data_IF_170409751112
#
_entry.id   IF_170409751112
#
_cell.length_a   1.000
_cell.length_b   1.000
_cell.length_c   1.000
_cell.angle_alpha   90.00
_cell.angle_beta   90.00
_cell.angle_gamma   90.00
#
_symmetry.space_group_name_H-M   'P 1'
#
loop_
_entity.id
_entity.type
_entity.pdbx_description
1 polymer ?
#
# COMPACT_ATOMS: atom_id res chain seq x y z
N UNK A 1 21.26 28.73 11.90
CA UNK A 1 20.71 29.32 11.65
C UNK A 1 19.02 28.74 10.64
N UNK A 2 19.90 27.40 9.82
CA UNK A 2 19.15 26.43 9.21
C UNK A 2 18.34 25.81 9.85
N UNK A 3 18.17 25.47 11.21
CA UNK A 3 17.34 24.71 12.27
C UNK A 3 16.13 25.39 12.66
N UNK A 4 16.67 26.72 13.41
CA UNK A 4 15.15 28.07 13.41
C UNK A 4 14.44 28.21 12.29
N UNK A 5 14.80 27.82 10.87
CA UNK A 5 13.80 28.26 9.94
C UNK A 5 13.07 27.09 9.14
N UNK A 6 13.90 26.03 9.57
CA UNK A 6 13.23 24.89 9.63
C UNK A 6 11.42 24.28 9.85
N UNK A 7 11.95 24.90 11.79
CA UNK A 7 10.72 24.73 12.18
C UNK A 7 10.06 25.73 12.19
N UNK A 8 10.22 27.25 11.56
CA UNK A 8 9.61 27.96 11.19
C UNK A 8 8.40 27.35 10.32
N UNK A 9 9.20 27.04 8.88
CA UNK A 9 8.98 26.63 7.65
C UNK A 9 7.57 25.38 8.23
N UNK A 10 8.05 24.55 8.80
CA UNK A 10 6.85 23.37 9.41
C UNK A 10 5.46 24.29 9.94
N UNK A 11 5.71 24.79 10.41
CA UNK A 11 4.44 25.64 10.41
C UNK A 11 3.67 26.83 9.38
N UNK A 12 4.70 27.39 8.30
CA UNK A 12 4.06 28.22 7.62
C UNK A 12 3.80 27.47 6.01
N UNK A 13 4.29 26.89 5.93
CA UNK A 13 4.65 25.64 4.65
C UNK A 13 2.98 24.43 5.05
N UNK A 14 2.24 24.70 3.77
CA UNK A 14 1.41 23.91 3.90
C UNK A 14 1.14 22.40 2.96
N UNK A 15 2.54 22.19 2.35
CA UNK A 15 2.95 20.96 2.04
C UNK A 15 3.48 20.27 3.33
N UNK A 16 4.43 20.61 3.81
CA UNK A 16 5.31 20.67 5.04
C UNK A 16 4.31 19.90 6.05
N UNK A 17 2.78 20.58 6.63
CA UNK A 17 2.69 20.48 7.73
C UNK A 17 1.50 19.28 7.12
N UNK A 18 0.58 18.88 5.65
CA UNK A 18 0.41 17.84 5.26
C UNK A 18 1.07 16.54 5.36
N UNK A 19 2.62 16.68 5.15
CA UNK A 19 3.93 16.05 5.18
C UNK A 19 3.36 15.43 6.73
N UNK A 20 4.09 16.14 7.27
CA UNK A 20 3.86 15.93 8.91
C UNK A 20 2.47 15.16 9.30
N UNK A 21 1.71 15.87 8.89
CA UNK A 21 0.23 15.06 9.56
C UNK A 21 -0.50 13.86 9.27
N UNK A 22 0.20 13.52 7.68
CA UNK A 22 0.45 12.22 6.71
C UNK A 22 1.54 11.39 7.65
N UNK A 23 2.75 11.46 8.61
CA UNK A 23 4.00 10.78 8.70
C UNK A 23 3.22 10.24 9.95
N UNK A 24 2.57 11.31 10.94
CA UNK A 24 2.11 10.93 12.27
C UNK A 24 1.08 9.81 12.30
N UNK A 25 0.03 10.13 10.94
CA UNK A 25 -1.21 9.26 10.66
C UNK A 25 -0.60 8.01 10.12
N UNK A 26 0.54 7.37 9.18
CA UNK A 26 1.13 6.77 8.75
C UNK A 26 2.01 5.60 10.29
N UNK A 27 2.27 6.91 10.95
CA UNK A 27 3.37 6.04 11.94
C UNK A 27 2.51 5.33 13.29
N UNK A 28 1.25 5.59 13.19
CA UNK A 28 0.31 4.86 13.86
C UNK A 28 -0.22 3.91 13.11
N UNK A 29 -0.46 3.67 12.07
CA UNK A 29 -0.85 2.24 11.40
C UNK A 29 0.55 1.43 11.22
N UNK A 30 1.52 2.01 11.21
CA UNK A 30 2.48 0.99 11.21
C UNK A 30 2.32 0.25 12.28
N UNK A 31 2.89 0.15 13.13
CA UNK A 31 2.75 -0.47 14.23
C UNK A 31 1.68 -1.92 14.79
N UNK A 32 0.51 -0.81 14.00
CA UNK A 32 -0.79 -1.78 13.93
C UNK A 32 -0.79 -2.93 13.36
N UNK A 33 -0.39 -2.23 11.43
CA UNK A 33 -0.57 -3.71 10.64
C UNK A 33 0.87 -4.21 10.50
N UNK A 34 1.89 -3.88 10.94
CA UNK A 34 3.01 -4.57 11.54
C UNK A 34 3.39 -5.63 12.29
N UNK A 35 2.25 -5.15 13.22
CA UNK A 35 2.32 -6.52 14.35
C UNK A 35 1.70 -7.76 13.71
N UNK A 36 1.08 -7.64 12.57
CA UNK A 36 0.21 -9.12 12.15
C UNK A 36 0.69 -9.07 11.32
N UNK A 37 1.49 -8.45 10.26
CA UNK A 37 2.45 -8.67 9.40
C UNK A 37 3.62 -9.74 10.05
N UNK A 38 4.24 -9.57 10.97
CA UNK A 38 5.13 -10.04 11.68
C UNK A 38 5.28 -11.35 11.63
N UNK A 39 3.79 -11.58 13.10
CA UNK A 39 3.34 -12.99 13.52
C UNK A 39 3.34 -13.52 12.13
N UNK A 40 2.59 -13.32 11.05
CA UNK A 40 1.82 -14.28 10.16
C UNK A 40 3.27 -14.36 9.00
N UNK A 41 4.49 -13.89 9.43
CA UNK A 41 5.89 -14.26 8.56
C UNK A 41 5.45 -12.98 7.13
N UNK A 42 4.69 -12.39 7.12
CA UNK A 42 4.52 -11.46 5.97
C UNK A 42 4.89 -10.44 5.83
N UNK A 43 6.36 -10.51 6.22
CA UNK A 43 7.36 -9.20 6.63
C UNK A 43 7.75 -8.24 5.62
N UNK A 44 7.76 -8.95 4.04
CA UNK A 44 8.09 -8.69 2.64
C UNK A 44 6.52 -7.88 1.95
N UNK A 45 5.78 -8.37 2.47
CA UNK A 45 4.37 -8.58 2.12
C UNK A 45 4.23 -6.60 1.56
N UNK A 46 4.47 -5.23 2.40
CA UNK A 46 4.33 -3.95 1.98
C UNK A 46 5.28 -3.73 1.09
N UNK A 47 6.37 -4.41 0.35
CA UNK A 47 6.94 -4.18 -0.10
C UNK A 47 6.52 -4.42 -1.69
N UNK A 48 6.25 -6.01 -1.67
CA UNK A 48 5.87 -6.50 -2.74
C UNK A 48 4.29 -5.58 -3.47
N UNK A 49 3.91 -5.85 -2.59
CA UNK A 49 2.39 -4.96 -2.86
C UNK A 49 2.74 -3.00 -2.96
N UNK A 50 3.51 -2.71 -3.08
CA UNK A 50 4.46 -1.69 -3.25
C UNK A 50 4.79 -1.60 -4.56
N UNK A 51 5.93 -2.70 -5.00
CA UNK A 51 5.86 -2.80 -6.62
C UNK A 51 4.77 -3.20 -7.22
N UNK A 52 3.43 -3.70 -6.63
CA UNK A 52 2.48 -4.26 -8.11
C UNK A 52 1.47 -2.54 -7.66
N UNK A 53 1.53 -1.75 -6.93
CA UNK A 53 1.24 -0.55 -7.32
C UNK A 53 1.83 0.38 -7.55
N UNK A 54 3.26 0.38 -8.27
CA UNK A 54 3.93 1.08 -9.43
C UNK A 54 3.44 0.54 -10.59
N UNK A 55 2.60 -1.13 -11.05
CA UNK A 55 2.00 -1.35 -11.96
C UNK A 55 1.17 -0.68 -12.27
N UNK A 56 0.02 0.00 -11.53
CA UNK A 56 -0.71 0.56 -11.36
C UNK A 56 -0.74 1.79 -12.05
N UNK A 57 0.22 2.73 -11.48
CA UNK A 57 0.65 3.99 -11.69
C UNK A 57 1.28 3.86 -13.03
N UNK A 58 2.00 2.84 -13.10
CA UNK A 58 2.87 2.95 -14.43
C UNK A 58 1.91 3.15 -15.75
N UNK A 59 0.91 1.75 -15.90
CA UNK A 59 -0.16 1.50 -16.83
C UNK A 59 -1.29 3.06 -16.25
N UNK A 60 -1.49 3.57 -15.73
CA UNK A 60 -2.05 4.65 -15.86
C UNK A 60 -1.36 5.69 -16.59
N UNK A 61 -0.11 6.23 -16.24
CA UNK A 61 0.74 7.04 -17.32
C UNK A 61 0.96 6.11 -18.69
N UNK A 62 0.83 5.39 -18.92
CA UNK A 62 0.94 4.24 -20.33
C UNK A 62 -0.66 4.48 -21.23
N UNK A 63 -1.46 4.40 -20.37
CA UNK A 63 -3.08 4.80 -20.75
C UNK A 63 -3.41 6.14 -21.07
N UNK A 64 -2.56 6.90 -20.76
CA UNK A 64 -3.05 8.51 -20.75
C UNK A 64 -2.30 9.02 -21.49
N UNK A 65 -0.92 8.31 -22.23
CA UNK A 65 -0.11 8.34 -23.12
C UNK A 65 -0.70 7.95 -24.09
N UNK A 66 -1.19 6.67 -24.21
CA UNK A 66 -1.49 5.80 -25.45
C UNK A 66 -3.21 6.45 -26.12
N UNK A 67 -4.11 6.39 -24.95
CA UNK A 67 -5.41 6.47 -24.88
C UNK A 67 -5.76 8.16 -25.44
N UNK A 68 -5.21 8.79 -24.54
CA UNK A 68 -5.38 10.41 -24.82
C UNK A 68 -7.02 10.67 -23.96
N UNK A 69 -6.97 10.21 -23.06
CA UNK A 69 -8.16 9.38 -21.87
C UNK A 69 -7.62 10.67 -20.91
N UNK A 70 -7.85 11.63 -20.41
CA UNK A 70 -7.60 12.25 -19.11
C UNK A 70 -8.18 11.58 -17.94
N UNK A 71 -9.23 10.71 -18.05
CA UNK A 71 -10.04 10.29 -16.87
C UNK A 71 -8.95 8.95 -15.65
N UNK A 72 -8.23 8.77 -16.94
CA UNK A 72 -7.27 7.48 -16.20
C UNK A 72 -6.07 8.78 -15.80
N UNK A 73 -5.82 9.61 -15.99
CA UNK A 73 -4.51 10.75 -15.53
C UNK A 73 -4.80 11.12 -14.43
N UNK A 74 -5.93 11.92 -14.20
CA UNK A 74 -6.06 12.37 -12.91
C UNK A 74 -6.31 11.55 -12.04
N UNK A 75 -6.37 9.90 -11.67
CA UNK A 75 -6.65 9.35 -10.47
C UNK A 75 -5.27 8.09 -10.57
N UNK A 76 -4.04 8.22 -10.70
CA UNK A 76 -2.99 7.19 -10.15
C UNK A 76 -3.36 6.40 -9.53
N UNK A 77 -4.03 7.17 -8.08
CA UNK A 77 -3.97 6.28 -6.76
C UNK A 77 -4.43 5.04 -7.13
N UNK A 78 -5.96 5.28 -7.94
CA UNK A 78 -7.14 4.20 -7.83
C UNK A 78 -6.31 2.93 -8.57
N UNK A 79 -5.88 3.13 -9.80
CA UNK A 79 -5.07 1.89 -10.28
C UNK A 79 -4.17 1.15 -9.32
N UNK A 80 -3.16 2.31 -8.48
CA UNK A 80 -2.00 1.59 -7.68
C UNK A 80 -2.91 0.79 -6.94
N UNK A 81 -3.94 1.61 -6.04
CA UNK A 81 -4.80 0.39 -5.22
C UNK A 81 -4.88 -0.23 -5.86
N UNK A 82 -5.69 -0.91 -6.71
CA UNK A 82 -6.27 -1.74 -7.53
C UNK A 82 -5.45 -3.11 -7.82
N UNK A 83 -4.34 -2.61 -8.78
CA UNK A 83 -3.02 -3.38 -8.67
C UNK A 83 -2.12 -4.04 -7.69
N UNK A 84 -2.55 -3.22 -6.02
CA UNK A 84 -2.37 -3.77 -5.22
C UNK A 84 -3.02 -4.64 -4.34
N UNK A 85 -4.17 -4.48 -4.51
CA UNK A 85 -5.37 -5.85 -4.25
C UNK A 85 -5.11 -7.12 -4.77
N UNK A 86 -4.49 -6.89 -6.04
CA UNK A 86 -4.08 -7.91 -7.33
C UNK A 86 -2.87 -8.83 -6.67
N UNK A 87 -2.10 -7.71 -6.63
CA UNK A 87 -0.82 -8.43 -5.72
C UNK A 87 -0.46 -9.02 -4.34
N UNK A 88 -1.46 -8.44 -3.49
CA UNK A 88 -1.75 -9.02 -2.36
C UNK A 88 -2.79 -10.07 -2.54
N UNK A 89 -3.56 -10.95 -3.90
CA UNK A 89 -4.21 -11.70 -3.72
C UNK A 89 -3.09 -12.87 -4.60
N UNK A 90 -2.43 -12.72 -5.84
CA UNK A 90 -1.52 -13.31 -6.41
C UNK A 90 -0.72 -14.21 -5.42
N UNK A 91 -0.03 -12.88 -3.91
CA UNK A 91 1.00 -13.75 -3.05
C UNK A 91 -0.07 -14.95 -1.94
N UNK A 92 -1.78 -14.46 -1.82
CA UNK A 92 -2.04 -15.41 -1.35
C UNK A 92 -2.09 -16.87 -2.01
N UNK A 93 -2.55 -16.96 -3.38
CA UNK A 93 -2.15 -17.85 -4.43
C UNK A 93 -1.18 -18.10 -4.47
N UNK A 94 -0.12 -17.91 -4.57
CA UNK A 94 1.48 -18.51 -4.22
C UNK A 94 1.76 -19.23 -3.29
N UNK A 95 1.00 -18.69 -2.11
CA UNK A 95 0.97 -19.20 -0.51
C UNK A 95 0.69 -20.81 -0.42
N UNK A 96 -0.66 -20.36 -1.27
CA UNK A 96 -1.45 -22.00 -1.17
C UNK A 96 -1.01 -23.36 -1.57
N UNK A 97 0.18 -23.07 -2.96
CA UNK A 97 0.49 -23.99 -3.83
C UNK A 97 2.12 -24.41 -2.72
N UNK A 98 2.81 -22.86 -2.27
CA UNK A 98 3.90 -23.24 -2.10
C UNK A 98 4.12 -23.46 0.15
N UNK A 99 3.42 -24.25 -0.03
CA UNK A 99 2.90 -24.44 1.70
C UNK A 99 3.89 -24.85 2.67
N UNK A 100 5.69 -25.19 1.69
CA UNK A 100 6.48 -25.38 2.51
C UNK A 100 7.87 -24.20 2.77
N UNK A 101 7.61 -23.14 1.42
CA UNK A 101 7.95 -22.30 1.58
C UNK A 101 7.41 -20.44 1.40
N UNK A 102 6.39 -20.72 2.20
CA UNK A 102 5.87 -19.27 1.69
C UNK A 102 5.92 -17.83 1.88
N UNK A 103 7.30 -18.06 2.22
CA UNK A 103 8.04 -16.48 2.22
C UNK A 103 8.69 -16.22 0.69
N UNK A 104 8.44 -17.60 -0.18
CA UNK A 104 8.89 -17.04 -1.63
C UNK A 104 8.34 -16.45 -2.51
N UNK A 105 6.77 -16.81 -2.07
CA UNK A 105 6.03 -15.92 -2.91
C UNK A 105 5.84 -14.82 -2.84
N UNK A 106 6.65 -13.72 -1.93
CA UNK A 106 6.52 -12.54 -1.95
C UNK A 106 7.27 -11.81 -2.65
N UNK A 107 8.87 -12.54 -2.83
CA UNK A 107 10.12 -12.12 -4.37
C UNK A 107 9.57 -12.54 -5.61
N UNK A 108 8.93 -14.05 -5.77
CA UNK A 108 8.11 -13.96 -7.27
C UNK A 108 7.13 -13.13 -7.42
N UNK A 109 6.21 -12.64 -6.81
CA UNK A 109 5.50 -11.71 -6.84
C UNK A 109 6.43 -10.46 -7.18
N UNK A 110 6.65 -9.52 -6.19
CA UNK A 110 7.49 -8.65 -6.37
C UNK A 110 8.70 -8.50 -7.84
N UNK A 111 9.14 -9.57 -7.95
CA UNK A 111 9.57 -9.34 -9.42
C UNK A 111 8.97 -9.22 -10.53
N UNK A 112 7.75 -10.01 -10.42
CA UNK A 112 6.61 -9.88 -11.73
C UNK A 112 6.13 -8.61 -11.42
N UNK A 113 5.75 -7.69 -10.64
CA UNK A 113 5.20 -6.25 -10.45
C UNK A 113 6.34 -5.40 -10.93
N UNK A 114 7.91 -5.39 -10.48
CA UNK A 114 8.86 -4.48 -11.14
C UNK A 114 8.74 -5.36 -12.64
N UNK A 115 9.23 -6.08 -12.88
CA UNK A 115 8.75 -6.35 -14.53
C UNK A 115 8.09 -5.81 -15.28
N UNK A 116 6.50 -5.82 -14.74
CA UNK A 116 5.53 -5.41 -15.88
C UNK A 116 5.54 -3.87 -15.09
N UNK A 117 6.13 -3.34 -14.39
CA UNK A 117 5.69 -1.77 -14.04
C UNK A 117 7.24 -1.07 -14.71
N UNK A 118 8.41 -1.54 -15.17
CA UNK A 118 9.21 -0.99 -15.80
C UNK A 118 9.03 -1.08 -17.22
N UNK A 119 8.20 -2.40 -17.78
CA UNK A 119 7.67 -2.58 -19.28
C UNK A 119 6.56 -1.43 -19.86
N UNK A 120 5.82 -0.85 -19.02
CA UNK A 120 4.52 0.17 -18.81
C UNK A 120 5.51 1.32 -19.25
N UNK A 121 5.98 1.47 -17.78
CA UNK A 121 6.96 3.21 -17.98
C UNK A 121 7.91 3.05 -19.55
N UNK A 122 8.56 1.56 -19.84
CA UNK A 122 9.16 2.03 -21.02
C UNK A 122 8.26 2.54 -22.75
N UNK A 123 7.11 2.08 -22.46
CA UNK A 123 6.00 1.88 -22.93
C UNK A 123 5.97 3.47 -23.00
N UNK A 124 5.76 4.15 -21.96
CA UNK A 124 5.22 5.95 -21.63
C UNK A 124 5.78 6.52 -22.04
N UNK A 125 6.84 6.72 -22.61
CA UNK A 125 8.09 8.13 -23.25
C UNK A 125 8.53 8.64 -21.84
N UNK A 126 7.50 8.78 -20.75
CA UNK A 126 7.40 9.46 -20.01
C UNK A 126 8.43 9.22 -19.07
N UNK A 127 10.11 8.94 -19.23
CA UNK A 127 10.96 8.33 -18.27
C UNK A 127 11.23 9.66 -17.03
N UNK A 128 11.45 10.65 -17.16
CA UNK A 128 11.39 11.61 -16.25
C UNK A 128 10.38 11.84 -15.27
N UNK A 129 9.20 11.53 -15.31
CA UNK A 129 8.25 11.49 -14.21
C UNK A 129 8.61 10.18 -13.16
N UNK A 130 9.15 9.11 -13.84
CA UNK A 130 9.46 7.72 -12.61
C UNK A 130 9.96 7.38 -12.04
N UNK A 131 10.96 8.64 -11.44
CA UNK A 131 11.82 8.80 -10.56
C UNK A 131 10.81 9.41 -9.60
N UNK A 132 9.79 10.86 -9.52
CA UNK A 132 9.49 11.20 -8.48
C UNK A 132 8.12 9.95 -8.15
N UNK A 133 7.42 8.61 -9.35
CA UNK A 133 7.05 7.86 -8.41
C UNK A 133 7.39 6.60 -8.31
N UNK A 134 8.27 6.68 -8.20
CA UNK A 134 9.31 5.43 -7.67
C UNK A 134 9.48 5.73 -5.87
N UNK A 135 10.15 7.06 -5.79
CA UNK A 135 10.99 7.70 -4.77
C UNK A 135 9.37 8.75 -3.72
N UNK A 136 8.32 8.56 -4.55
CA UNK A 136 7.26 9.38 -3.75
C UNK A 136 7.82 11.08 -4.02
N UNK A 137 6.99 11.88 -3.49
CA UNK A 137 7.36 13.34 -3.66
C UNK A 137 6.55 14.33 -2.55
N UNK A 138 7.20 14.47 -1.03
CA UNK A 138 6.38 14.88 -0.71
C UNK A 138 5.39 16.11 -0.69
N UNK A 139 6.03 16.53 -1.77
CA UNK A 139 5.26 17.99 -2.23
C UNK A 139 3.95 17.36 -3.26
N UNK A 140 3.77 16.37 -3.36
CA UNK A 140 2.55 15.77 -4.10
C UNK A 140 1.61 15.84 -3.34
N UNK A 141 1.89 15.93 -2.14
CA UNK A 141 0.18 15.28 -0.86
C UNK A 141 -0.67 16.43 -0.91
N UNK A 142 -1.22 16.15 -1.59
CA UNK A 142 -2.61 16.97 -1.56
C UNK A 142 -3.71 16.69 -0.65
N UNK A 143 -4.71 17.41 -0.33
CA UNK A 143 -5.89 17.30 0.79
C UNK A 143 -6.29 15.89 0.33
N UNK A 144 -7.30 15.57 -0.37
CA UNK A 144 -7.27 14.45 -0.71
C UNK A 144 -6.80 13.34 -0.27
N UNK A 145 -5.37 13.09 -0.27
CA UNK A 145 -5.29 11.87 0.37
C UNK A 145 -4.54 12.06 1.55
N UNK A 146 -4.70 13.36 2.57
CA UNK A 146 -4.84 12.85 3.43
C UNK A 146 -6.15 11.99 3.88
N UNK A 147 -7.62 12.87 3.72
CA UNK A 147 -8.55 12.66 3.66
C UNK A 147 -8.95 10.78 3.50
N UNK A 148 -8.04 10.42 2.48
CA UNK A 148 -7.83 8.81 2.42
C UNK A 148 -7.42 8.73 3.22
N UNK A 149 -5.70 8.29 3.74
CA UNK A 149 -5.78 7.93 4.87
C UNK A 149 -6.53 8.13 6.14
N UNK A 150 -6.39 9.31 6.70
CA UNK A 150 -7.59 9.61 7.79
C UNK A 150 -8.54 8.55 7.86
N UNK A 151 -9.74 8.30 6.85
CA UNK A 151 -10.52 7.24 6.59
C UNK A 151 -9.94 6.05 6.72
N UNK A 152 -9.01 5.52 5.82
CA UNK A 152 -8.00 4.16 6.40
C UNK A 152 -7.88 4.42 7.81
N UNK A 153 -7.14 4.89 8.47
CA UNK A 153 -6.87 4.98 9.92
C UNK A 153 -8.08 4.79 10.29
N UNK A 154 -9.10 5.63 10.84
CA UNK A 154 -10.27 5.12 10.90
C UNK A 154 -10.72 3.80 10.98
N UNK A 155 -10.88 3.26 9.85
CA UNK A 155 -11.41 1.57 9.50
C UNK A 155 -10.59 0.97 9.93
N UNK A 156 -9.34 0.88 9.95
CA UNK A 156 -8.31 0.19 10.43
C UNK A 156 -8.53 0.28 12.13
N UNK A 157 -8.81 1.21 12.82
CA UNK A 157 -8.97 1.31 14.44
C UNK A 157 -10.32 0.44 14.60
N UNK A 158 -11.44 0.79 13.98
CA UNK A 158 -12.44 0.16 14.35
C UNK A 158 -12.31 -0.87 13.73
N UNK A 159 -11.44 -1.97 12.63
CA UNK A 159 -12.17 -3.01 12.21
C UNK A 159 -11.04 -3.75 13.64
N UNK A 160 -10.18 -3.31 14.12
CA UNK A 160 -9.53 -3.66 15.42
C UNK A 160 -10.13 -3.75 16.81
N UNK A 161 -11.10 -2.75 17.28
CA UNK A 161 -12.07 -2.59 17.84
C UNK A 161 -12.76 -3.56 17.82
N UNK A 162 -13.31 -3.69 16.62
CA UNK A 162 -14.83 -4.77 16.62
C UNK A 162 -13.79 -5.71 16.62
N UNK A 163 -12.92 -6.19 15.84
CA UNK A 163 -12.65 -7.75 15.60
C UNK A 163 -11.43 -8.79 16.31
N UNK A 164 -11.10 -7.45 17.30
CA UNK A 164 -9.55 -7.71 18.20
C UNK A 164 -9.80 -9.02 18.41
N UNK A 165 -10.20 -9.98 18.46
CA UNK A 165 -10.21 -11.05 19.53
C UNK A 165 -10.03 -12.01 18.03
N UNK A 166 -10.78 -12.09 16.88
CA UNK A 166 -10.64 -12.94 16.01
C UNK A 166 -9.44 -12.40 14.99
N UNK A 167 -8.71 -11.07 15.05
CA UNK A 167 -7.49 -11.18 14.39
C UNK A 167 -6.45 -11.63 15.54
N UNK A 168 -6.33 -11.59 16.65
CA UNK A 168 -5.53 -12.21 17.53
C UNK A 168 -5.53 -14.02 17.01
N UNK A 169 -7.09 -14.26 17.22
CA UNK A 169 -7.05 -15.87 17.05
C UNK A 169 -6.69 -16.66 15.61
N UNK A 170 -6.61 -15.55 14.44
CA UNK A 170 -6.13 -15.85 12.97
C UNK A 170 -4.89 -15.88 12.96
N UNK A 171 -4.07 -14.63 13.72
CA UNK A 171 -3.29 -14.78 13.78
C UNK A 171 -1.63 -15.33 14.71
N UNK A 172 -2.40 -16.21 15.66
CA UNK A 172 -1.66 -17.28 16.42
C UNK A 172 -1.74 -18.71 16.15
N UNK A 173 -3.25 -18.98 16.00
CA UNK A 173 -3.79 -20.44 15.91
C UNK A 173 -4.75 -20.51 14.80
N UNK A 174 -4.15 -20.04 13.32
CA UNK A 174 -5.46 -20.73 12.05
C UNK A 174 -6.05 -22.06 12.42
N UNK A 175 -5.27 -23.21 13.41
CA UNK A 175 -6.16 -24.36 13.61
C UNK A 175 -7.41 -24.25 14.12
N UNK A 176 -7.16 -23.10 15.31
CA UNK A 176 -8.47 -22.92 16.55
C UNK A 176 -9.87 -21.75 15.60
N UNK A 177 -8.85 -21.32 15.11
CA UNK A 177 -9.70 -20.23 14.80
C UNK A 177 -11.08 -20.89 13.51
N UNK A 178 -10.58 -21.95 12.66
CA UNK A 178 -11.62 -22.62 12.13
C UNK A 178 -12.29 -23.36 12.66
N UNK A 179 -12.29 -23.60 14.15
CA UNK A 179 -12.96 -24.53 14.97
C UNK A 179 -14.34 -23.66 15.48
N UNK A 180 -13.88 -22.29 15.66
CA UNK A 180 -14.84 -21.17 16.04
C UNK A 180 -15.29 -20.55 14.57
N UNK A 181 -15.70 -20.68 13.67
CA UNK A 181 -16.62 -21.07 12.29
C UNK A 181 -16.17 -19.35 11.57
N UNK A 182 -14.64 -19.18 11.96
CA UNK A 182 -14.52 -17.70 11.63
C UNK A 182 -13.61 -18.16 9.92
N UNK A 183 -14.46 -16.95 9.40
CA UNK A 183 -14.23 -17.15 8.01
C UNK A 183 -12.21 -16.48 7.76
N UNK A 184 -11.42 -17.48 7.29
CA UNK A 184 -9.86 -16.67 7.79
C UNK A 184 -9.70 -16.32 6.51
N UNK A 185 -10.30 -16.53 5.09
CA UNK A 185 -9.71 -15.93 4.07
C UNK A 185 -10.91 -14.24 3.91
N UNK A 186 -11.78 -13.85 4.77
CA UNK A 186 -12.83 -12.85 4.69
C UNK A 186 -11.68 -11.69 5.26
N UNK A 187 -11.09 -12.26 6.20
CA UNK A 187 -10.03 -11.02 7.35
C UNK A 187 -9.09 -10.97 6.61
N UNK A 188 -8.31 -12.21 5.74
CA UNK A 188 -7.19 -12.06 5.10
C UNK A 188 -7.45 -11.10 3.78
N UNK A 189 -9.04 -10.87 2.96
CA UNK A 189 -8.69 -10.21 2.27
C UNK A 189 -9.19 -8.63 2.61
N UNK A 190 -9.92 -8.49 3.64
CA UNK A 190 -9.88 -7.13 4.34
C UNK A 190 -8.73 -6.91 4.42
N UNK A 191 -7.49 -7.80 5.14
CA UNK A 191 -5.89 -7.14 5.07
C UNK A 191 -5.17 -6.81 4.44
N UNK A 192 -5.31 -7.10 2.99
CA UNK A 192 -5.13 -7.00 1.72
C UNK A 192 -5.02 -5.61 1.01
N UNK A 193 -6.49 -5.30 1.48
CA UNK A 193 -7.45 -4.17 0.63
C UNK A 193 -6.46 -3.16 1.58
N UNK A 194 -7.09 -3.39 3.29
CA UNK A 194 -6.10 -2.02 3.49
C UNK A 194 -4.86 -2.12 3.62
N UNK A 195 -3.84 -2.92 3.41
CA UNK A 195 -2.79 -3.12 3.38
C UNK A 195 -2.40 -2.28 1.98
N UNK A 196 -3.08 -2.45 0.91
CA UNK A 196 -3.37 -2.40 -0.33
C UNK A 196 -3.00 -0.65 -0.31
N UNK A 197 -4.20 -0.22 0.28
CA UNK A 197 -4.34 1.08 0.55
C UNK A 197 -3.39 1.75 1.18
N UNK A 198 -2.83 1.74 2.25
CA UNK A 198 -2.26 2.20 3.12
C UNK A 198 -0.60 2.50 2.27
N UNK A 199 0.06 1.04 1.47
CA UNK A 199 0.97 1.31 0.87
C UNK A 199 0.93 2.35 -0.67
N UNK A 200 0.09 1.96 -1.51
CA UNK A 200 -0.42 2.75 -2.28
C UNK A 200 -0.38 4.37 -1.93
N UNK A 201 -0.87 4.66 -0.69
CA UNK A 201 -0.86 5.89 -0.21
C UNK A 201 1.02 6.30 -0.36
N UNK A 202 1.62 5.41 0.73
CA UNK A 202 3.31 5.60 1.00
C UNK A 202 3.75 5.90 -0.66
N UNK A 203 3.50 5.11 -1.33
CA UNK A 203 4.43 5.22 -2.18
C UNK A 203 3.87 6.58 -3.60
N UNK A 204 3.04 7.15 -3.32
CA UNK A 204 2.91 8.45 -3.82
C UNK A 204 3.17 9.67 -3.48
N UNK A 205 3.22 9.45 -2.09
CA UNK A 205 3.95 10.93 -1.09
C UNK A 205 5.30 10.65 -0.57
#
# INVERSE_FOLDING_TARGET
>A
MITLSFFSDLFTESFMQRAFLAGVMLGVLAPLIGSIVIIRRLSFIADTLGHFSLVGISLSLFLSYSLGNEIFADRPLFLGIFFSVVGGLLIEIFRRYYKSYKEISMPIVMSLGTAVSAMFFSLSKKTGSLYNYLFGSILTVTDYYIVVIAITMVVVILLYVLFFRQIISVSFEEGNAKFLGINLNFFQLIFIIVLSVVVSMMKMS
#
